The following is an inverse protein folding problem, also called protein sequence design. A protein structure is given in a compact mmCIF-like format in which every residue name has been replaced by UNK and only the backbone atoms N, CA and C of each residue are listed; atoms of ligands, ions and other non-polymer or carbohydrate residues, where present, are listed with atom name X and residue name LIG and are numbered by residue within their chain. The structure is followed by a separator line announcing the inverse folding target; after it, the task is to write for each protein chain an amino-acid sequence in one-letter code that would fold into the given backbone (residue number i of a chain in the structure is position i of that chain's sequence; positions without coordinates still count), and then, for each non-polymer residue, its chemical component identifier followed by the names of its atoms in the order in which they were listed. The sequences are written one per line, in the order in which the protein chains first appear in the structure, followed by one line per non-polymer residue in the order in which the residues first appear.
data_IF_746382626438
#
_entry.id   IF_746382626438
#
_cell.length_a   1.000
_cell.length_b   1.000
_cell.length_c   1.000
_cell.angle_alpha   90.00
_cell.angle_beta   90.00
_cell.angle_gamma   90.00
#
_symmetry.space_group_name_H-M   'P 1'
#
loop_
_entity.id
_entity.type
_entity.pdbx_description
1 polymer ?
#
# COMPACT_ATOMS: atom_id res chain seq x y z
N UNK A 1 10.90 0.75 3.15
CA UNK A 1 9.83 1.72 4.08
C UNK A 1 9.24 2.83 3.87
N UNK A 2 10.12 3.64 3.39
CA UNK A 2 8.99 5.11 2.13
C UNK A 2 7.59 4.09 1.55
N UNK A 3 7.69 3.20 1.09
CA UNK A 3 6.11 2.73 0.66
C UNK A 3 5.13 2.39 1.46
N UNK A 4 5.23 3.31 3.12
CA UNK A 4 3.96 3.28 4.00
C UNK A 4 4.22 4.83 4.31
N UNK A 5 4.66 5.32 4.43
CA UNK A 5 5.05 6.83 5.11
C UNK A 5 4.87 8.05 3.80
N UNK A 6 5.07 7.32 2.89
CA UNK A 6 5.46 8.60 1.82
C UNK A 6 3.51 8.56 1.05
N UNK A 7 2.66 7.89 1.07
CA UNK A 7 1.75 7.69 0.85
C UNK A 7 0.37 8.53 2.22
N UNK A 8 1.30 8.04 3.49
CA UNK A 8 0.74 8.59 4.33
C UNK A 8 0.73 10.63 4.61
N UNK A 9 1.79 10.81 4.03
CA UNK A 9 2.50 12.07 4.01
C UNK A 9 2.05 12.96 2.75
N UNK A 10 2.20 12.43 1.68
CA UNK A 10 1.86 13.28 0.59
C UNK A 10 0.29 12.57 -0.48
N UNK A 11 -0.23 11.87 0.10
CA UNK A 11 -1.46 11.05 -0.03
C UNK A 11 -1.49 9.98 -1.00
N UNK A 12 -2.76 9.38 -1.41
CA UNK A 12 -2.55 8.32 -2.02
C UNK A 12 -2.78 7.93 -3.59
N UNK A 13 -3.37 10.30 -4.20
CA UNK A 13 -3.22 10.26 -5.51
C UNK A 13 -1.90 10.32 -6.20
N UNK A 14 -0.95 10.92 -5.17
CA UNK A 14 0.60 10.78 -5.85
C UNK A 14 1.28 9.95 -5.81
N UNK A 15 1.18 8.90 -4.27
CA UNK A 15 1.87 8.12 -3.73
C UNK A 15 1.57 6.38 -3.90
N UNK A 16 0.28 6.64 -4.74
CA UNK A 16 -1.04 5.38 -5.31
C UNK A 16 -0.02 4.17 -5.65
N UNK A 17 1.09 4.48 -6.30
CA UNK A 17 2.04 3.39 -6.74
C UNK A 17 3.23 1.95 -5.87
N UNK A 18 3.23 3.01 -4.87
CA UNK A 18 4.22 2.60 -3.77
C UNK A 18 3.77 1.75 -2.93
N UNK A 19 2.16 1.40 -2.43
CA UNK A 19 1.83 0.50 -2.17
C UNK A 19 1.71 -0.88 -2.98
N UNK A 20 1.35 -0.38 -4.30
CA UNK A 20 0.82 -1.14 -5.21
C UNK A 20 2.49 -2.01 -5.51
N UNK A 21 3.86 -1.58 -5.69
CA UNK A 21 4.89 -1.77 -5.89
C UNK A 21 5.47 -2.81 -5.08
N UNK A 22 5.03 -3.10 -4.11
CA UNK A 22 5.23 -4.45 -2.93
C UNK A 22 4.47 -5.91 -3.40
N UNK A 23 5.22 -6.72 -3.81
CA UNK A 23 4.10 -8.25 -3.59
C UNK A 23 3.44 -8.97 -2.70
N UNK A 24 3.40 -8.33 -1.35
CA UNK A 24 3.10 -8.70 -0.22
C UNK A 24 3.18 -10.21 0.13
N UNK A 25 4.75 -10.50 -0.17
CA UNK A 25 5.34 -11.99 0.05
C UNK A 25 4.96 -12.16 1.70
N UNK A 26 5.08 -11.52 2.53
CA UNK A 26 4.86 -11.38 3.63
C UNK A 26 6.45 -11.53 4.47
N UNK A 27 7.90 -11.93 3.63
CA UNK A 27 9.02 -12.06 4.12
C UNK A 27 9.54 -10.88 5.03
N UNK A 28 9.43 -9.81 4.76
CA UNK A 28 9.94 -8.71 5.76
C UNK A 28 8.98 -8.40 7.00
N UNK A 29 7.75 -9.35 7.51
CA UNK A 29 7.47 -9.28 8.75
C UNK A 29 7.87 -10.75 9.23
N UNK A 30 8.29 -12.10 8.93
CA UNK A 30 9.17 -12.74 9.51
C UNK A 30 10.06 -12.52 10.07
N UNK A 31 11.27 -11.88 9.11
CA UNK A 31 12.25 -11.87 9.43
C UNK A 31 12.15 -10.39 10.36
N UNK A 32 11.41 -9.54 10.57
CA UNK A 32 11.69 -8.42 11.74
C UNK A 32 11.75 -8.76 13.16
N UNK A 33 12.79 -8.05 13.01
CA UNK A 33 12.83 -8.38 15.00
C UNK A 33 12.53 -7.83 15.73
N UNK A 34 11.79 -6.48 15.29
CA UNK A 34 11.04 -5.96 16.04
C UNK A 34 9.66 -6.28 16.08
N UNK A 35 8.95 -7.15 14.97
CA UNK A 35 7.71 -7.49 15.17
C UNK A 35 6.48 -6.55 14.28
N UNK A 36 7.61 -5.82 13.08
CA UNK A 36 6.91 -4.49 12.19
C UNK A 36 5.63 -5.23 10.99
N UNK A 37 4.80 -5.00 11.46
CA UNK A 37 3.73 -5.58 10.30
C UNK A 37 3.56 -4.79 9.03
N UNK A 38 4.42 -4.79 8.50
CA UNK A 38 4.67 -3.90 6.96
C UNK A 38 3.57 -4.72 6.03
N UNK A 39 3.45 -5.50 5.86
CA UNK A 39 2.40 -6.41 4.41
C UNK A 39 1.02 -5.96 4.97
N UNK A 40 0.82 -5.92 6.02
CA UNK A 40 -0.69 -5.21 6.89
C UNK A 40 -1.27 -3.93 6.85
N UNK A 41 0.09 -2.74 6.71
CA UNK A 41 0.08 -1.36 6.45
C UNK A 41 -0.38 -1.21 4.66
N UNK A 42 0.60 -1.94 4.33
CA UNK A 42 0.44 -1.64 2.51
C UNK A 42 -0.78 -2.22 2.40
N UNK A 43 -1.67 -3.60 2.75
CA UNK A 43 -2.80 -3.67 2.47
C UNK A 43 -3.56 -3.09 2.84
N UNK A 44 -3.90 -1.99 4.06
CA UNK A 44 -4.54 -1.26 4.23
C UNK A 44 -4.18 0.48 3.92
N UNK A 45 -3.21 0.63 2.60
CA UNK A 45 -3.39 1.88 1.65
C UNK A 45 -4.03 1.15 0.73
N UNK A 46 -3.67 -0.11 0.36
CA UNK A 46 -4.33 -0.18 -0.92
C UNK A 46 -6.01 -0.48 -0.99
N UNK A 47 -6.28 -0.60 0.33
CA UNK A 47 -7.81 -0.71 -0.10
C UNK A 47 -8.03 0.27 0.28
N UNK A 48 -7.96 1.22 0.61
CA UNK A 48 -7.95 2.72 0.59
C UNK A 48 -8.14 3.60 -0.58
N UNK A 49 -6.58 3.15 -1.16
CA UNK A 49 -6.72 3.46 -2.52
C UNK A 49 -8.35 3.23 -3.50
N UNK A 50 -8.39 2.10 -3.21
CA UNK A 50 -9.68 1.28 -3.91
C UNK A 50 -11.17 1.91 -3.57
N UNK A 51 -11.10 2.68 -2.52
CA UNK A 51 -11.98 3.47 -2.07
C UNK A 51 -12.20 4.87 -1.67
N UNK A 52 -11.08 5.04 -2.09
CA UNK A 52 -10.64 6.69 -2.63
C UNK A 52 -11.01 6.50 -4.04
N UNK A 53 -12.34 6.86 -4.52
CA UNK A 53 -12.87 6.94 -5.88
C UNK A 53 -12.22 8.20 -6.88
N UNK A 54 -11.12 8.45 -6.38
CA UNK A 54 -10.34 9.18 -7.09
C UNK A 54 -9.12 8.43 -8.26
N UNK A 55 -8.93 7.31 -8.27
CA UNK A 55 -8.21 6.56 -9.27
C UNK A 55 -9.53 6.37 -9.96
N UNK A 56 -9.02 6.07 -11.87
CA UNK A 56 -9.70 5.47 -12.65
C UNK A 56 -10.52 4.25 -12.48
N UNK A 57 -11.75 4.14 -13.01
CA UNK A 57 -12.51 2.76 -13.23
C UNK A 57 -11.34 1.65 -13.61
N UNK A 58 -10.93 2.11 -14.64
CA UNK A 58 -9.84 0.62 -14.84
C UNK A 58 -8.82 0.27 -13.90
N UNK A 59 -8.24 1.64 -13.48
CA UNK A 59 -7.16 1.37 -12.24
C UNK A 59 -7.45 0.88 -10.98
N UNK A 60 -8.85 0.72 -10.36
CA UNK A 60 -9.93 1.08 -9.48
C UNK A 60 -10.17 -0.82 -9.66
N UNK A 61 -10.58 -1.38 -11.41
CA UNK A 61 -10.60 -2.80 -11.18
C UNK A 61 -8.89 -3.64 -11.06
N UNK A 62 -7.88 -3.13 -11.60
CA UNK A 62 -6.67 -3.59 -11.41
C UNK A 62 -6.10 -3.76 -9.59
N UNK A 63 -6.93 -2.89 -9.10
CA UNK A 63 -6.55 -3.05 -7.09
C UNK A 63 -7.59 -4.19 -6.69
N UNK A 64 -8.35 -4.68 -7.28
CA UNK A 64 -9.78 -5.49 -6.42
C UNK A 64 -8.73 -7.05 -6.86
#
# INVERSE_FOLDING_TARGET
MGSVLTPLMVGLDEAGDLPNACTLNGRCQEVCPMGIGLPGMLRQLRRRQYQSRGTSPTARAALA
#
